data_IF_480292506381
#
_entry.id   IF_480292506381
#
_cell.length_a   1.000
_cell.length_b   1.000
_cell.length_c   1.000
_cell.angle_alpha   90.00
_cell.angle_beta   90.00
_cell.angle_gamma   90.00
#
_symmetry.space_group_name_H-M   'P 1'
#
loop_
_entity.id
_entity.type
_entity.pdbx_description
1 polymer ?
#
# COMPACT_ATOMS: atom_id res chain seq x y z
N UNK A 1 -3.67 -1.80 13.36
CA UNK A 1 -3.73 -0.12 13.62
C UNK A 1 -3.98 0.75 12.31
N UNK A 2 -4.95 1.21 11.92
CA UNK A 2 -5.14 2.01 10.86
C UNK A 2 -3.63 2.81 10.14
N UNK A 3 -3.70 2.69 8.96
CA UNK A 3 -2.52 3.76 8.03
C UNK A 3 -2.76 4.88 8.34
N UNK A 4 -1.59 5.74 8.40
CA UNK A 4 -1.61 7.29 8.54
C UNK A 4 -0.77 7.63 7.39
N UNK A 5 -1.71 8.90 7.05
CA UNK A 5 -0.73 10.07 5.64
C UNK A 5 0.65 10.12 6.03
N UNK A 6 1.49 10.35 5.65
CA UNK A 6 2.84 10.64 5.44
C UNK A 6 3.53 9.51 6.26
N UNK A 7 2.71 8.33 6.47
CA UNK A 7 3.46 6.86 7.35
C UNK A 7 4.21 6.36 6.29
N UNK A 8 5.53 5.76 6.50
CA UNK A 8 6.44 4.94 5.69
C UNK A 8 5.74 3.24 5.92
N UNK A 9 5.76 2.98 4.35
CA UNK A 9 5.16 1.42 4.58
C UNK A 9 6.31 0.72 3.19
N UNK A 10 6.27 -0.58 3.62
CA UNK A 10 6.65 -1.63 3.06
C UNK A 10 5.87 -2.31 2.32
N UNK A 11 5.56 -2.80 0.96
CA UNK A 11 5.27 -3.91 0.10
C UNK A 11 5.50 -4.84 0.37
N UNK A 12 5.50 -5.80 1.65
CA UNK A 12 6.06 -6.97 1.87
C UNK A 12 5.39 -8.56 1.70
N UNK A 13 4.45 -8.28 0.72
CA UNK A 13 3.70 -9.38 0.57
C UNK A 13 2.95 -8.93 -1.00
N UNK A 14 2.87 -9.76 -1.69
CA UNK A 14 1.60 -10.27 -2.92
C UNK A 14 0.04 -9.79 -1.96
N UNK A 15 -1.03 -8.75 -2.49
CA UNK A 15 -2.01 -9.32 -2.22
C UNK A 15 -3.14 -10.41 -2.71
N UNK A 16 -3.88 -11.07 -2.05
CA UNK A 16 -4.71 -12.14 -2.62
C UNK A 16 -5.93 -11.30 -3.41
N UNK A 17 -6.19 -9.98 -3.23
CA UNK A 17 -6.90 -8.96 -3.81
C UNK A 17 -6.84 -9.32 -5.55
N UNK A 18 -7.95 -9.01 -5.92
CA UNK A 18 -8.50 -9.19 -7.52
C UNK A 18 -7.61 -7.26 -7.81
N UNK A 19 -7.50 -6.55 -7.09
CA UNK A 19 -7.07 -5.50 -7.31
C UNK A 19 -5.62 -5.58 -7.67
N UNK A 20 -4.86 -6.90 -7.58
CA UNK A 20 -3.55 -7.29 -7.47
C UNK A 20 -3.09 -7.48 -8.65
N UNK A 21 -2.17 -6.86 -9.67
CA UNK A 21 -1.65 -6.87 -10.67
C UNK A 21 -0.21 -7.76 -10.52
N UNK A 22 -0.32 -8.71 -11.84
CA UNK A 22 1.09 -9.60 -11.54
C UNK A 22 2.37 -8.67 -12.22
N UNK A 23 2.60 -7.56 -12.55
CA UNK A 23 3.42 -6.12 -12.98
C UNK A 23 4.05 -6.15 -11.53
N UNK A 24 2.41 -5.96 -10.51
CA UNK A 24 2.33 -5.51 -8.76
C UNK A 24 4.12 -5.96 -7.99
N UNK A 25 4.33 -7.35 -8.57
CA UNK A 25 5.10 -8.59 -8.14
C UNK A 25 6.82 -7.68 -7.91
N UNK A 26 7.03 -6.89 -8.89
CA UNK A 26 7.58 -5.87 -8.85
C UNK A 26 8.22 -5.22 -7.74
N UNK A 27 6.98 -4.73 -7.10
CA UNK A 27 7.16 -3.83 -5.75
C UNK A 27 7.23 -4.14 -4.51
N UNK A 28 7.21 -5.73 -4.83
CA UNK A 28 7.86 -6.62 -3.20
C UNK A 28 8.90 -6.27 -2.91
N UNK A 29 9.03 -5.85 -1.60
CA UNK A 29 10.17 -5.45 -0.93
C UNK A 29 10.41 -3.65 -0.84
N UNK A 30 9.62 -3.28 -1.90
CA UNK A 30 9.45 -1.53 -2.08
C UNK A 30 9.64 -1.04 -1.02
N UNK A 31 9.91 0.15 -0.85
CA UNK A 31 9.46 1.20 0.06
C UNK A 31 8.58 2.09 -0.22
N UNK A 32 7.44 3.25 0.20
CA UNK A 32 6.49 4.35 -0.04
C UNK A 32 6.59 4.73 1.02
N UNK A 33 5.81 5.62 0.86
CA UNK A 33 4.77 6.56 2.01
C UNK A 33 3.48 6.93 1.54
N UNK A 34 2.41 6.62 2.69
CA UNK A 34 1.65 6.52 2.27
C UNK A 34 0.82 7.84 2.10
N UNK A 35 0.05 8.18 1.44
CA UNK A 35 -0.20 10.21 0.37
C UNK A 35 -1.68 10.05 0.61
N UNK A 36 -2.26 8.77 0.69
CA UNK A 36 -3.78 8.80 1.35
C UNK A 36 -4.11 7.28 1.91
N UNK A 37 -4.40 7.28 2.98
CA UNK A 37 -4.73 6.18 3.76
C UNK A 37 -6.30 5.88 3.36
N UNK A 38 -7.66 6.38 2.50
CA UNK A 38 -8.48 6.23 2.46
C UNK A 38 -9.32 5.24 3.72
N UNK A 39 -8.86 6.08 4.56
CA UNK A 39 -9.58 4.70 5.68
C UNK A 39 -10.97 5.49 5.82
N UNK A 40 -11.43 6.36 5.06
CA UNK A 40 -12.56 7.27 5.41
C UNK A 40 -13.63 6.65 6.12
N UNK A 41 -13.88 5.23 6.08
CA UNK A 41 -14.95 4.01 6.49
C UNK A 41 -14.45 2.82 6.71
N UNK A 42 -13.19 2.76 7.27
CA UNK A 42 -12.95 1.23 7.89
C UNK A 42 -13.62 -0.05 6.84
N UNK A 43 -13.51 0.62 5.38
CA UNK A 43 -13.68 -0.61 4.45
C UNK A 43 -12.20 -1.63 4.47
N UNK A 44 -12.56 -3.12 4.62
CA UNK A 44 -11.41 -3.93 4.66
C UNK A 44 -10.91 -4.02 3.28
N UNK A 45 -11.73 -3.64 2.52
CA UNK A 45 -11.21 -3.41 0.99
C UNK A 45 -10.94 -1.84 0.24
N UNK A 46 -10.56 -1.16 1.02
CA UNK A 46 -10.16 -0.36 0.49
C UNK A 46 -8.83 -0.15 0.11
N UNK A 47 -8.98 0.64 -0.86
CA UNK A 47 -7.13 1.06 -1.41
C UNK A 47 -6.69 1.72 -0.54
N UNK A 48 -5.35 1.78 -0.49
CA UNK A 48 -4.33 2.81 0.28
C UNK A 48 -3.25 3.09 -1.15
N UNK A 49 -3.62 4.87 -0.74
CA UNK A 49 -3.23 5.46 -1.83
C UNK A 49 -1.19 5.40 -1.80
N UNK A 50 -0.39 4.81 -2.12
CA UNK A 50 1.55 4.83 -1.38
C UNK A 50 2.05 5.32 -3.03
N UNK A 51 2.71 5.97 -2.45
CA UNK A 51 4.06 6.85 -3.33
C UNK A 51 5.33 6.03 -3.13
N UNK A 52 5.89 5.38 -3.95
CA UNK A 52 6.77 4.39 -4.14
C UNK A 52 8.21 5.34 -4.63
N UNK A 53 9.04 5.48 -3.89
CA UNK A 53 10.27 5.87 -4.03
C UNK A 53 11.01 5.89 -5.71
N UNK A 54 10.76 6.95 -6.41
CA UNK A 54 11.34 7.22 -7.89
C UNK A 54 10.61 6.11 -8.95
N UNK A 55 8.99 5.18 -8.62
CA UNK A 55 7.81 4.92 -9.57
C UNK A 55 6.63 5.70 -9.88
N UNK A 56 6.21 6.36 -8.39
CA UNK A 56 5.55 7.20 -8.61
C UNK A 56 4.16 6.64 -6.98
N UNK A 57 2.78 6.96 -7.58
CA UNK A 57 1.75 7.21 -6.57
C UNK A 57 0.94 5.57 -7.34
N UNK A 58 0.86 4.66 -6.59
CA UNK A 58 -0.03 3.41 -7.01
C UNK A 58 -0.78 3.12 -5.60
N UNK A 59 -2.22 2.42 -5.84
CA UNK A 59 -2.78 1.98 -4.82
C UNK A 59 -2.63 0.41 -4.34
N UNK A 60 -2.35 0.25 -3.51
CA UNK A 60 -2.40 -1.20 -2.76
C UNK A 60 -3.52 -1.50 -1.69
N UNK A 61 -3.86 -2.43 -1.74
CA UNK A 61 -4.54 -3.12 -1.04
C UNK A 61 -4.16 -2.93 0.67
N UNK A 62 -4.56 -2.76 2.08
CA UNK A 62 -3.58 -2.70 3.45
C UNK A 62 -2.92 -4.08 3.84
N UNK A 63 -3.78 -5.29 2.77
CA UNK A 63 -3.26 -6.49 3.06
C UNK A 63 -1.46 -6.61 3.01
N UNK A 64 -1.39 -6.37 1.83
CA UNK A 64 -0.21 -6.36 1.44
C UNK A 64 0.84 -5.09 1.73
N UNK A 65 0.61 -3.97 2.77
CA UNK A 65 1.53 -3.09 3.58
C UNK A 65 1.60 -3.37 5.01
N UNK A 66 3.31 -3.22 4.97
CA UNK A 66 3.61 -2.67 6.40
C UNK A 66 4.33 -1.94 6.40
N UNK A 67 3.60 -1.19 8.21
CA UNK A 67 4.14 -0.12 8.32
C UNK A 67 5.49 -0.08 8.87
N UNK A 68 6.34 0.70 8.40
CA UNK A 68 7.68 0.93 9.17
C UNK A 68 8.34 1.31 9.94
N UNK A 69 8.71 1.55 11.40
CA UNK A 69 8.78 2.86 12.34
C UNK A 69 10.21 3.41 11.84
#
# INVERSE_FOLDING_TARGET
MPFHKGQKVEIYRKSEDESWEPYMDQYIGMHGVITDPDTTKNDPDALIEVTLEGKGTFRFPQDCLRPLD
#
